data_IF_686860948182
#
_entry.id   IF_686860948182
#
_cell.length_a   1.000
_cell.length_b   1.000
_cell.length_c   1.000
_cell.angle_alpha   90.00
_cell.angle_beta   90.00
_cell.angle_gamma   90.00
#
_symmetry.space_group_name_H-M   'P 1'
#
loop_
_entity.id
_entity.type
_entity.pdbx_description
1 polymer ?
#
# COMPACT_ATOMS: atom_id res chain seq x y z
N UNK A 1 -34.27 -25.54 6.27
CA UNK A 1 -33.32 -25.19 5.32
C UNK A 1 -32.46 -24.30 6.28
N UNK A 2 -31.11 -24.52 6.68
CA UNK A 2 -30.48 -23.35 6.67
C UNK A 2 -29.22 -23.50 5.77
N UNK A 3 -29.33 -22.33 5.08
CA UNK A 3 -28.14 -21.73 4.36
C UNK A 3 -27.17 -20.54 5.22
N UNK A 4 -25.73 -20.94 5.22
CA UNK A 4 -25.03 -20.15 5.42
C UNK A 4 -24.39 -18.93 4.48
N UNK A 5 -25.17 -17.80 5.54
CA UNK A 5 -24.60 -16.76 4.87
C UNK A 5 -22.90 -16.38 4.46
N UNK A 6 -22.56 -16.36 3.39
CA UNK A 6 -20.98 -15.94 2.93
C UNK A 6 -20.63 -14.69 3.13
N UNK A 7 -20.23 -14.44 4.65
CA UNK A 7 -19.61 -13.30 5.14
C UNK A 7 -18.28 -12.92 4.06
N UNK A 8 -18.69 -11.82 3.06
CA UNK A 8 -17.39 -11.15 2.38
C UNK A 8 -16.51 -10.38 3.44
N UNK A 9 -15.30 -11.34 4.27
CA UNK A 9 -14.81 -9.89 4.76
C UNK A 9 -14.04 -8.99 3.70
N UNK A 10 -15.06 -8.00 4.11
CA UNK A 10 -14.13 -6.39 3.37
C UNK A 10 -12.59 -6.55 4.26
N UNK A 11 -12.10 -6.49 3.57
CA UNK A 11 -10.30 -6.20 3.68
C UNK A 11 -10.34 -4.70 4.53
N UNK A 12 -10.32 -4.81 6.07
CA UNK A 12 -10.08 -3.49 7.20
C UNK A 12 -8.91 -2.83 6.45
N UNK A 13 -9.53 -1.77 6.04
CA UNK A 13 -8.25 -0.95 6.08
C UNK A 13 -7.94 -0.37 7.52
N UNK A 14 -6.98 -0.80 8.40
CA UNK A 14 -6.57 -0.72 9.31
C UNK A 14 -5.86 1.11 9.46
N UNK A 15 -6.47 1.67 9.80
CA UNK A 15 -5.85 3.43 9.99
C UNK A 15 -4.93 2.80 11.07
N UNK A 16 -3.42 3.21 10.74
CA UNK A 16 -2.38 3.11 11.61
C UNK A 16 -2.08 4.40 12.56
N UNK A 17 -2.78 4.28 14.20
CA UNK A 17 -3.03 5.08 14.98
C UNK A 17 -1.44 5.66 15.29
N UNK A 18 -1.18 7.13 15.32
CA UNK A 18 0.37 7.72 15.82
C UNK A 18 0.93 6.68 16.92
N UNK A 19 1.83 6.77 16.76
CA UNK A 19 3.01 5.89 18.09
C UNK A 19 3.95 5.34 17.61
N UNK A 20 5.26 6.70 18.54
CA UNK A 20 6.72 6.02 18.22
C UNK A 20 7.49 5.48 17.06
N UNK A 21 7.95 5.72 15.97
CA UNK A 21 9.30 6.01 15.18
C UNK A 21 9.78 4.97 15.02
N UNK A 22 8.64 3.84 14.45
CA UNK A 22 9.35 2.40 13.63
C UNK A 22 8.48 2.58 12.47
N UNK A 23 8.95 2.46 11.32
CA UNK A 23 8.63 2.62 9.59
C UNK A 23 7.66 1.62 9.58
N UNK A 24 6.35 1.81 9.26
CA UNK A 24 5.19 0.89 8.98
C UNK A 24 5.53 -0.57 8.09
N UNK A 25 5.35 -1.40 8.19
CA UNK A 25 6.05 -2.24 6.61
C UNK A 25 4.71 -2.42 6.06
N UNK A 26 4.83 -2.38 4.66
CA UNK A 26 4.26 -2.05 3.35
C UNK A 26 3.75 -3.50 3.19
N UNK A 27 4.64 -4.33 2.85
CA UNK A 27 4.66 -5.73 2.37
C UNK A 27 5.84 -6.25 2.40
N UNK A 28 5.93 -7.43 2.09
CA UNK A 28 6.94 -8.09 1.82
C UNK A 28 7.18 -9.14 0.59
N UNK A 29 8.38 -9.04 -0.09
CA UNK A 29 8.38 -9.27 -1.45
C UNK A 29 8.25 -10.95 -1.26
N UNK A 30 8.50 -11.67 -2.53
CA UNK A 30 8.67 -12.74 -2.60
C UNK A 30 10.15 -13.35 -1.94
N UNK A 31 10.96 -12.91 -2.09
CA UNK A 31 12.44 -13.13 -1.70
C UNK A 31 12.44 -12.44 -0.27
N UNK A 32 11.11 -12.00 0.96
CA UNK A 32 11.63 -12.03 2.27
C UNK A 32 11.93 -10.79 2.45
N UNK A 33 12.22 -9.67 1.43
CA UNK A 33 12.51 -8.23 1.88
C UNK A 33 11.28 -7.53 2.32
N UNK A 34 11.53 -6.60 2.92
CA UNK A 34 10.14 -6.15 3.92
C UNK A 34 10.32 -4.47 2.98
N UNK A 35 8.92 -4.06 2.86
CA UNK A 35 8.96 -3.17 2.54
C UNK A 35 8.39 -1.77 3.35
N UNK A 36 9.12 -0.94 3.71
CA UNK A 36 9.12 -0.02 4.64
C UNK A 36 8.17 1.41 4.12
N UNK A 37 7.45 1.64 4.97
CA UNK A 37 6.83 3.19 4.66
C UNK A 37 7.57 4.27 4.49
N UNK A 38 7.93 5.64 3.98
CA UNK A 38 8.51 6.22 4.19
C UNK A 38 8.05 7.08 5.33
N UNK A 39 8.56 7.25 5.79
CA UNK A 39 8.36 8.29 7.27
C UNK A 39 7.81 9.59 6.59
N UNK A 40 8.41 9.99 5.58
CA UNK A 40 8.02 11.69 5.35
C UNK A 40 7.38 11.09 3.72
N UNK A 41 6.64 12.65 3.26
CA UNK A 41 6.08 12.62 2.00
C UNK A 41 7.53 12.43 1.23
N UNK A 42 7.54 12.36 -0.25
CA UNK A 42 8.47 13.09 -1.10
C UNK A 42 8.53 14.21 -1.13
N UNK A 43 9.34 15.03 -0.74
CA UNK A 43 9.65 16.38 -0.90
C UNK A 43 9.44 16.79 -2.39
N UNK A 44 10.61 15.92 -3.32
CA UNK A 44 11.06 16.10 -4.64
C UNK A 44 9.90 16.07 -5.98
N UNK A 45 9.04 14.85 -5.51
CA UNK A 45 8.03 14.68 -6.31
C UNK A 45 6.64 15.40 -6.14
N UNK A 46 5.89 15.35 -7.26
CA UNK A 46 4.78 15.96 -7.13
C UNK A 46 3.79 14.51 -7.51
N UNK A 47 2.47 14.39 -6.81
CA UNK A 47 1.75 13.32 -6.79
C UNK A 47 1.29 12.94 -8.78
N UNK A 48 1.21 14.06 -9.80
CA UNK A 48 1.08 13.46 -10.80
C UNK A 48 2.57 12.91 -11.56
N UNK A 49 3.24 13.35 -11.11
CA UNK A 49 5.29 12.85 -11.59
C UNK A 49 5.15 11.64 -10.91
N UNK A 50 4.61 11.15 -9.82
CA UNK A 50 4.89 9.83 -9.18
C UNK A 50 3.51 8.98 -10.13
N UNK A 51 2.76 8.79 -10.45
CA UNK A 51 1.31 9.00 -11.21
C UNK A 51 1.91 8.57 -12.52
N UNK A 52 2.58 9.17 -13.28
CA UNK A 52 3.15 9.33 -14.83
C UNK A 52 4.66 7.63 -14.67
N UNK A 53 5.15 8.27 -13.53
CA UNK A 53 6.56 7.03 -13.14
C UNK A 53 6.24 5.61 -12.93
N UNK A 54 4.82 5.29 -12.23
CA UNK A 54 4.54 4.31 -12.07
C UNK A 54 3.44 3.56 -13.24
N UNK A 55 3.24 4.48 -14.06
CA UNK A 55 2.75 3.91 -15.59
C UNK A 55 3.06 3.51 -16.12
N UNK A 56 4.24 4.65 -16.59
CA UNK A 56 5.36 3.98 -17.15
C UNK A 56 6.08 2.99 -16.99
N UNK A 57 6.12 2.57 -15.98
CA UNK A 57 6.99 1.39 -15.13
C UNK A 57 6.01 -0.13 -15.38
N UNK A 58 4.73 0.23 -15.38
CA UNK A 58 3.70 -0.71 -15.37
C UNK A 58 3.50 -1.02 -17.21
N UNK A 59 3.91 -0.42 -17.83
CA UNK A 59 4.06 -0.35 -19.52
C UNK A 59 2.17 0.29 -19.82
N UNK A 60 1.72 0.22 -18.71
CA UNK A 60 0.07 1.07 -18.54
C UNK A 60 0.47 2.81 -19.85
N UNK A 61 1.66 2.77 -20.26
CA UNK A 61 1.28 4.56 -21.17
C UNK A 61 -0.03 4.13 -21.76
N UNK A 62 -0.89 5.42 -21.57
CA UNK A 62 -1.94 5.85 -22.33
C UNK A 62 -2.06 6.44 -23.74
#
# INVERSE_FOLDING_TARGET
MNMPLIQKSAAAKRRSTSGTRRPEVLGVTKDGVKILKPVRAPTNFTVEEVREAVAKALGKSA
#
